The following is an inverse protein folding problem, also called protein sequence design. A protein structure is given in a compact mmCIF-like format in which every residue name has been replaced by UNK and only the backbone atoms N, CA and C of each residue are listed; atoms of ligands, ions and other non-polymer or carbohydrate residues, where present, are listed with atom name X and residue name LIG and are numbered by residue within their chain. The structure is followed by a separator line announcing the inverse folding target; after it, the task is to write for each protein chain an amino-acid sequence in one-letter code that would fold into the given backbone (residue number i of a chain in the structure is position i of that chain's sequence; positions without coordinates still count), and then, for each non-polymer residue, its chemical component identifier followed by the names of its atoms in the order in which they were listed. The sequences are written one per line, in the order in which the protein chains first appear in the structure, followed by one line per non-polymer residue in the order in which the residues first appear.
data_IF_776038887889
#
_entry.id   IF_776038887889
#
_cell.length_a   1.000
_cell.length_b   1.000
_cell.length_c   1.000
_cell.angle_alpha   90.00
_cell.angle_beta   90.00
_cell.angle_gamma   90.00
#
_symmetry.space_group_name_H-M   'P 1'
#
loop_
_entity.id
_entity.type
_entity.pdbx_description
1 polymer ?
#
# COMPACT_ATOMS: atom_id res chain seq x y z
N UNK A 1 -19.09 25.00 30.59
CA UNK A 1 -17.76 25.07 30.74
C UNK A 1 -17.52 26.44 30.22
N UNK A 2 -18.49 27.69 30.39
CA UNK A 2 -18.01 28.94 30.25
C UNK A 2 -17.22 29.35 28.86
N UNK A 3 -16.90 28.63 27.89
CA UNK A 3 -16.31 28.35 26.50
C UNK A 3 -17.26 29.33 25.59
N UNK A 4 -16.39 30.06 25.05
CA UNK A 4 -17.61 30.47 23.61
C UNK A 4 -17.32 29.16 22.27
N UNK A 5 -18.35 28.99 21.96
CA UNK A 5 -18.28 28.47 20.48
C UNK A 5 -18.41 28.80 19.16
N UNK A 6 -17.16 29.18 18.18
CA UNK A 6 -17.44 29.70 17.03
C UNK A 6 -17.97 28.70 15.99
N UNK A 7 -18.88 29.25 15.44
CA UNK A 7 -19.09 27.76 14.44
C UNK A 7 -19.47 28.20 13.07
N UNK A 8 -19.22 27.24 12.00
CA UNK A 8 -19.77 27.98 10.58
C UNK A 8 -20.76 26.95 10.06
N UNK A 9 -21.58 27.00 9.38
CA UNK A 9 -22.56 26.07 8.45
C UNK A 9 -22.81 24.51 9.24
N UNK A 10 -22.78 23.73 8.37
CA UNK A 10 -23.08 22.57 9.29
C UNK A 10 -22.88 21.70 10.27
N UNK A 11 -21.31 22.36 10.65
CA UNK A 11 -21.17 22.44 12.49
C UNK A 11 -22.01 22.92 12.83
N UNK A 12 -22.50 24.59 13.02
CA UNK A 12 -23.43 25.64 13.55
C UNK A 12 -24.31 24.58 13.74
N UNK A 13 -25.10 24.42 12.77
CA UNK A 13 -26.46 23.89 13.01
C UNK A 13 -26.46 22.33 13.35
N UNK A 14 -25.70 21.68 13.47
CA UNK A 14 -25.10 20.16 14.08
C UNK A 14 -25.10 20.34 15.92
N UNK A 15 -24.31 21.39 16.20
CA UNK A 15 -24.43 21.91 17.33
C UNK A 15 -25.68 22.33 17.99
N UNK A 16 -26.58 23.40 17.69
CA UNK A 16 -27.39 23.58 17.74
C UNK A 16 -28.72 23.19 17.95
N UNK A 17 -28.67 22.11 16.79
CA UNK A 17 -29.72 21.14 17.22
C UNK A 17 -29.12 19.88 18.33
N UNK A 18 -28.26 19.80 18.86
CA UNK A 18 -27.87 19.45 19.88
C UNK A 18 -27.99 19.81 21.18
N UNK A 19 -28.37 21.25 21.06
CA UNK A 19 -28.95 21.94 22.16
C UNK A 19 -27.35 22.62 23.10
N UNK A 20 -26.18 23.03 21.80
CA UNK A 20 -25.07 23.66 22.11
C UNK A 20 -25.04 25.07 21.57
N UNK A 21 -25.48 26.01 22.44
CA UNK A 21 -24.90 27.29 21.93
C UNK A 21 -23.81 28.16 21.11
N UNK A 22 -24.07 28.31 20.39
CA UNK A 22 -23.03 28.82 19.58
C UNK A 22 -23.21 30.39 18.94
N UNK A 23 -21.74 30.56 18.65
CA UNK A 23 -21.65 32.14 17.44
C UNK A 23 -21.31 31.92 16.36
N UNK A 24 -21.85 32.79 15.43
CA UNK A 24 -21.66 32.20 14.39
C UNK A 24 -20.79 32.69 13.42
N UNK A 25 -19.47 32.65 12.67
CA UNK A 25 -18.82 33.52 12.07
C UNK A 25 -19.06 35.04 11.86
N UNK A 26 -19.80 34.98 10.99
CA UNK A 26 -20.30 35.98 10.53
C UNK A 26 -20.65 37.18 11.48
N UNK A 27 -21.30 36.66 13.01
CA UNK A 27 -21.40 37.67 13.88
C UNK A 27 -19.86 37.92 14.99
N UNK A 28 -18.63 37.37 14.32
CA UNK A 28 -17.51 37.39 14.44
C UNK A 28 -16.81 38.35 13.64
N UNK A 29 -16.77 37.86 12.52
CA UNK A 29 -16.18 38.93 11.17
C UNK A 29 -17.08 40.55 10.94
N UNK A 30 -18.06 40.30 11.46
CA UNK A 30 -19.21 41.55 10.67
C UNK A 30 -19.35 41.32 9.19
N UNK A 31 -18.80 40.46 8.34
CA UNK A 31 -18.75 40.11 7.33
C UNK A 31 -20.01 38.82 6.61
N UNK A 32 -20.52 38.87 5.61
CA UNK A 32 -21.37 38.03 5.27
C UNK A 32 -20.88 36.83 4.74
N UNK A 33 -21.22 35.62 4.88
CA UNK A 33 -21.01 34.73 4.23
C UNK A 33 -20.94 35.02 2.17
N UNK A 34 -20.01 34.49 1.49
CA UNK A 34 -20.70 35.19 0.23
C UNK A 34 -19.91 33.88 -0.88
N UNK A 35 -19.97 34.34 -2.07
CA UNK A 35 -19.59 33.50 -2.88
C UNK A 35 -19.76 31.54 -2.68
N UNK A 36 -21.45 31.76 -2.26
CA UNK A 36 -21.65 30.51 -2.36
C UNK A 36 -20.79 29.80 -0.92
N UNK A 37 -20.42 30.11 -0.02
CA UNK A 37 -19.71 29.59 0.96
C UNK A 37 -18.28 29.47 0.64
N UNK A 38 -17.68 30.01 -0.36
CA UNK A 38 -16.28 29.99 -0.69
C UNK A 38 -15.32 30.85 0.63
N UNK A 39 -15.99 32.24 0.92
CA UNK A 39 -15.77 32.77 2.10
C UNK A 39 -16.54 32.65 3.06
N UNK A 40 -15.79 32.11 3.96
CA UNK A 40 -16.71 32.78 5.40
C UNK A 40 -15.53 33.16 6.76
N UNK A 41 -13.96 32.17 6.92
CA UNK A 41 -13.02 31.88 7.51
C UNK A 41 -11.60 33.19 7.73
N UNK A 42 -11.88 33.43 5.68
CA UNK A 42 -11.05 34.06 5.48
C UNK A 42 -11.10 35.32 5.38
N UNK A 43 -11.13 35.76 6.75
CA UNK A 43 -10.87 37.55 7.32
C UNK A 43 -10.14 37.62 8.30
N UNK A 44 -9.70 38.90 8.27
CA UNK A 44 -8.53 39.47 9.28
C UNK A 44 -8.88 39.52 10.93
N UNK A 45 -10.45 39.55 11.23
CA UNK A 45 -10.51 39.16 12.77
C UNK A 45 -10.18 37.66 13.14
N UNK A 46 -10.56 36.76 12.01
CA UNK A 46 -10.38 35.60 12.54
C UNK A 46 -8.93 34.89 12.75
N UNK A 47 -7.99 35.56 11.65
CA UNK A 47 -6.95 35.28 11.39
C UNK A 47 -5.88 35.84 12.45
N UNK A 48 -6.42 37.47 13.03
CA UNK A 48 -5.62 38.15 13.96
C UNK A 48 -5.62 38.00 15.22
N UNK A 49 -6.78 36.97 15.26
CA UNK A 49 -7.21 36.06 16.86
C UNK A 49 -6.88 34.57 16.80
N UNK A 50 -6.28 34.53 15.87
CA UNK A 50 -5.05 32.85 15.86
C UNK A 50 -3.86 33.02 16.02
N UNK A 51 -3.42 34.00 15.29
CA UNK A 51 -1.74 34.65 15.18
C UNK A 51 -1.31 35.51 16.01
N UNK A 52 -1.84 36.02 16.99
CA UNK A 52 -1.67 37.06 18.33
C UNK A 52 -0.70 36.31 19.20
N UNK A 53 0.41 36.71 18.99
CA UNK A 53 1.42 36.03 20.20
C UNK A 53 0.77 36.59 21.87
N UNK A 54 0.11 35.79 22.79
CA UNK A 54 -0.37 36.92 24.23
C UNK A 54 0.57 37.21 24.71
N UNK A 55 1.85 37.19 24.43
CA UNK A 55 3.30 37.40 25.29
C UNK A 55 3.86 38.61 24.97
N UNK A 56 3.46 39.18 23.33
CA UNK A 56 3.87 40.21 23.02
C UNK A 56 2.76 41.36 22.97
N UNK A 57 2.90 42.44 24.06
CA UNK A 57 1.84 43.67 24.54
C UNK A 57 1.23 44.15 23.54
N UNK A 58 2.24 44.24 22.01
CA UNK A 58 2.04 45.03 21.21
C UNK A 58 0.37 44.49 21.01
N UNK A 59 0.81 43.31 19.98
CA UNK A 59 -0.14 42.22 19.15
C UNK A 59 -2.00 42.74 20.32
N UNK A 60 -1.15 42.29 21.51
CA UNK A 60 -2.77 42.33 22.63
C UNK A 60 -3.09 44.00 22.28
N UNK A 61 -2.34 44.93 22.16
CA UNK A 61 -2.76 46.38 21.97
C UNK A 61 -3.43 46.41 21.00
N UNK A 62 -3.04 45.62 19.73
CA UNK A 62 -3.37 46.13 18.46
C UNK A 62 -5.19 45.28 18.28
N UNK A 63 -4.96 44.14 18.61
CA UNK A 63 -6.51 43.42 19.17
C UNK A 63 -7.37 43.97 19.85
N UNK A 64 -7.22 44.77 20.65
CA UNK A 64 -7.81 45.43 21.46
C UNK A 64 -8.74 47.01 20.60
N UNK A 65 -7.68 47.31 19.80
CA UNK A 65 -7.94 48.40 19.18
C UNK A 65 -8.73 48.44 18.53
N UNK A 66 -8.65 47.04 17.63
CA UNK A 66 -9.49 46.74 16.79
C UNK A 66 -10.82 45.62 17.39
N UNK A 67 -11.28 45.42 18.64
CA UNK A 67 -12.16 44.46 18.95
C UNK A 67 -12.17 43.32 18.44
N UNK A 68 -10.85 42.48 18.64
CA UNK A 68 -10.77 41.58 17.77
C UNK A 68 -10.40 39.83 19.31
N UNK A 69 -11.15 39.38 19.94
CA UNK A 69 -10.87 38.39 21.03
C UNK A 69 -9.73 37.80 20.20
N UNK A 70 -9.35 37.15 21.14
CA UNK A 70 -8.16 35.72 21.23
C UNK A 70 -8.77 34.35 20.77
N UNK A 71 -8.53 33.58 19.83
CA UNK A 71 -8.76 31.59 19.65
C UNK A 71 -7.91 31.05 20.52
N UNK A 72 -8.59 30.34 21.36
CA UNK A 72 -7.98 29.57 21.75
C UNK A 72 -7.54 28.39 22.01
N UNK A 73 -8.65 27.96 21.20
CA UNK A 73 -8.57 25.98 20.32
C UNK A 73 -9.32 26.38 18.95
N UNK A 74 -8.70 25.45 17.78
CA UNK A 74 -9.12 25.22 17.07
C UNK A 74 -9.59 23.39 16.32
N UNK A 75 -10.89 23.18 16.31
CA UNK A 75 -10.74 22.43 15.75
C UNK A 75 -11.72 21.93 14.33
N UNK A 76 -10.75 21.80 13.18
CA UNK A 76 -11.23 21.35 11.82
C UNK A 76 -11.11 20.22 11.59
N UNK A 77 -11.92 19.66 10.82
CA UNK A 77 -11.71 18.45 9.21
C UNK A 77 -12.07 19.49 7.93
N UNK A 78 -11.24 19.11 7.33
CA UNK A 78 -11.05 19.97 6.42
C UNK A 78 -12.69 18.85 5.15
N UNK A 79 -12.74 19.60 3.98
CA UNK A 79 -13.25 18.92 3.07
C UNK A 79 -12.84 17.68 2.74
N UNK A 80 -13.92 16.82 2.87
CA UNK A 80 -13.35 15.54 2.21
C UNK A 80 -12.87 15.14 0.64
N UNK A 81 -12.09 15.78 0.67
CA UNK A 81 -11.31 15.50 -1.27
C UNK A 81 -11.08 14.32 -1.34
N UNK A 82 -10.51 13.54 -0.38
CA UNK A 82 -10.27 11.53 -0.45
C UNK A 82 -11.67 11.12 -0.64
N UNK A 83 -12.59 11.59 -0.01
CA UNK A 83 -13.67 10.37 -0.65
C UNK A 83 -15.00 10.65 -1.92
N UNK A 84 -14.89 12.41 -2.24
CA UNK A 84 -15.16 12.91 -3.17
C UNK A 84 -14.81 12.21 -4.51
N UNK A 85 -13.37 12.16 -4.60
CA UNK A 85 -12.89 11.68 -5.76
C UNK A 85 -12.70 9.89 -5.84
N UNK A 86 -13.39 9.71 -4.70
CA UNK A 86 -13.30 8.15 -4.98
C UNK A 86 -14.75 7.78 -4.99
N UNK A 87 -15.78 8.68 -5.74
CA UNK A 87 -17.46 8.72 -5.61
C UNK A 87 -17.24 8.23 -7.47
N UNK A 88 -18.31 6.77 -7.87
CA UNK A 88 -18.54 6.66 -9.13
C UNK A 88 -18.91 8.30 -9.92
N UNK A 89 -18.19 8.19 -11.03
CA UNK A 89 -19.11 9.51 -11.91
C UNK A 89 -18.63 10.75 -10.91
N UNK A 90 -17.65 11.17 -10.59
CA UNK A 90 -17.53 12.62 -10.07
C UNK A 90 -16.62 13.11 -11.24
N UNK A 91 -17.22 14.62 -11.70
CA UNK A 91 -16.66 15.35 -12.29
C UNK A 91 -15.38 15.85 -11.97
N UNK A 92 -14.42 16.58 -12.78
CA UNK A 92 -13.16 17.45 -12.61
C UNK A 92 -13.85 18.61 -11.70
N UNK A 93 -14.69 18.86 -12.03
CA UNK A 93 -15.51 20.55 -11.50
C UNK A 93 -15.94 19.95 -10.06
N UNK A 94 -16.70 18.70 -9.63
CA UNK A 94 -16.84 18.64 -8.30
C UNK A 94 -15.93 18.35 -7.91
N UNK A 95 -14.63 18.01 -7.88
CA UNK A 95 -13.06 17.45 -7.21
C UNK A 95 -12.72 18.60 -7.04
N UNK A 96 -12.34 19.71 -7.97
CA UNK A 96 -12.16 20.98 -7.83
C UNK A 96 -12.98 21.97 -6.28
N UNK A 97 -14.36 21.93 -6.78
CA UNK A 97 -15.24 22.71 -6.09
C UNK A 97 -15.21 21.58 -4.17
N UNK A 98 -14.21 20.71 -4.49
CA UNK A 98 -14.33 20.21 -2.64
C UNK A 98 -12.83 20.27 -2.65
N UNK A 99 -12.00 21.50 -2.60
CA UNK A 99 -10.52 21.83 -2.53
C UNK A 99 -11.09 22.99 -1.21
N UNK A 100 -10.58 22.23 0.13
CA UNK A 100 -10.84 23.38 1.23
C UNK A 100 -9.54 24.73 0.87
N UNK A 101 -10.09 25.73 1.07
CA UNK A 101 -9.05 26.72 1.18
C UNK A 101 -9.18 27.69 2.83
N UNK A 102 -10.21 27.68 3.47
CA UNK A 102 -10.10 28.33 4.45
C UNK A 102 -10.08 27.14 5.64
N UNK A 103 -10.39 25.72 5.45
CA UNK A 103 -9.62 25.21 6.31
C UNK A 103 -8.23 25.13 6.68
N UNK A 104 -7.58 24.51 5.80
CA UNK A 104 -6.35 24.65 5.66
C UNK A 104 -5.48 26.34 6.11
N UNK A 105 -6.07 26.95 5.54
CA UNK A 105 -5.39 28.57 5.96
C UNK A 105 -5.79 29.12 7.89
N UNK A 106 -6.34 28.28 8.35
CA UNK A 106 -6.79 28.41 9.37
C UNK A 106 -5.75 27.78 10.48
N UNK A 107 -6.21 26.35 10.17
CA UNK A 107 -5.35 25.58 11.07
C UNK A 107 -3.74 25.46 10.70
N UNK A 108 -3.36 25.79 10.07
CA UNK A 108 -2.08 26.29 9.64
C UNK A 108 -1.19 27.84 10.20
N UNK A 109 -2.83 28.77 10.33
CA UNK A 109 -2.21 30.04 11.01
C UNK A 109 -2.44 29.51 12.91
N UNK A 110 -3.05 28.89 13.38
CA UNK A 110 -3.13 28.14 14.72
C UNK A 110 -2.05 27.53 14.76
N UNK A 111 -1.43 26.52 14.15
CA UNK A 111 -0.58 26.07 14.10
C UNK A 111 1.09 26.36 14.42
N UNK A 112 1.21 27.78 13.50
CA UNK A 112 1.68 28.55 13.52
C UNK A 112 2.17 29.19 15.09
N UNK A 113 1.24 29.51 15.73
CA UNK A 113 1.02 30.10 17.06
C UNK A 113 0.32 29.57 17.96
N UNK A 114 1.20 28.09 18.16
CA UNK A 114 0.71 26.93 18.68
C UNK A 114 1.26 27.16 20.51
N UNK A 115 2.22 28.05 20.66
CA UNK A 115 2.25 28.18 22.23
C UNK A 115 0.97 29.02 22.67
N UNK A 116 -0.09 29.80 21.97
CA UNK A 116 -1.28 30.32 22.54
C UNK A 116 -2.50 29.77 22.03
N UNK A 117 -2.54 28.67 20.88
CA UNK A 117 -3.45 28.22 20.15
C UNK A 117 -2.98 26.80 20.39
N UNK A 118 -4.30 25.89 20.57
CA UNK A 118 -4.32 24.75 20.08
C UNK A 118 -4.99 24.02 19.04
N UNK A 119 -4.60 22.95 18.48
CA UNK A 119 -5.07 23.16 17.02
C UNK A 119 -5.92 21.50 16.97
N UNK A 120 -6.69 21.20 16.58
CA UNK A 120 -6.86 19.32 16.45
C UNK A 120 -7.63 19.07 15.08
N UNK A 121 -7.17 18.38 14.42
CA UNK A 121 -7.60 18.26 13.03
C UNK A 121 -7.88 16.39 12.88
N UNK A 122 -7.71 16.01 14.04
CA UNK A 122 -7.92 14.74 14.09
C UNK A 122 -8.80 14.47 15.68
N UNK A 123 -10.45 13.71 14.80
CA UNK A 123 -10.74 13.02 15.94
C UNK A 123 -9.98 11.81 17.09
N UNK A 124 -9.12 11.28 16.82
CA UNK A 124 -8.05 10.72 17.92
C UNK A 124 -7.82 11.24 18.63
N UNK A 125 -7.62 12.66 18.64
CA UNK A 125 -6.64 13.58 19.70
C UNK A 125 -8.20 14.25 20.72
N UNK A 126 -9.28 14.02 20.61
CA UNK A 126 -10.31 14.59 21.47
C UNK A 126 -10.39 14.28 22.53
N UNK A 127 -10.15 12.89 22.77
CA UNK A 127 -10.03 12.61 24.59
C UNK A 127 -8.76 13.09 25.12
N UNK A 128 -7.46 13.10 24.36
CA UNK A 128 -6.34 13.55 24.81
C UNK A 128 -6.47 15.02 25.29
N UNK A 129 -6.86 15.98 24.77
CA UNK A 129 -7.39 17.27 24.34
C UNK A 129 -8.38 17.66 25.59
N UNK A 130 -9.69 16.88 26.38
CA UNK A 130 -10.94 17.13 26.85
C UNK A 130 -9.78 16.76 27.98
N UNK A 131 -9.33 15.29 28.44
CA UNK A 131 -8.56 15.26 29.78
C UNK A 131 -8.04 16.39 30.07
N UNK A 132 -6.68 16.96 29.68
CA UNK A 132 -6.23 17.70 30.27
C UNK A 132 -6.61 19.53 30.28
N UNK A 133 -7.89 19.46 29.20
CA UNK A 133 -8.35 20.64 29.27
C UNK A 133 -9.60 20.45 31.15
N UNK A 134 -9.73 19.69 31.45
CA UNK A 134 -10.53 18.92 32.88
C UNK A 134 -9.36 19.28 33.64
N UNK A 135 -8.23 18.91 33.57
CA UNK A 135 -6.95 18.91 33.95
C UNK A 135 -6.66 20.58 34.72
N UNK A 136 -7.33 21.58 33.69
CA UNK A 136 -6.60 23.20 33.87
C UNK A 136 -6.21 23.67 32.74
N UNK A 137 -6.08 22.51 31.38
CA UNK A 137 -5.55 23.92 30.58
C UNK A 137 -4.59 22.40 29.35
N UNK A 138 -4.12 22.70 28.46
CA UNK A 138 -3.58 21.74 27.03
C UNK A 138 -1.98 22.01 27.57
N UNK A 139 -1.10 21.24 27.68
CA UNK A 139 0.22 20.91 27.66
C UNK A 139 0.73 21.49 26.26
N UNK A 140 2.07 22.44 26.80
CA UNK A 140 3.03 22.91 25.61
C UNK A 140 3.03 21.55 25.10
N UNK A 141 3.57 20.44 25.46
CA UNK A 141 3.81 19.45 24.53
C UNK A 141 2.81 18.58 23.32
N UNK A 142 1.79 18.75 24.30
CA UNK A 142 0.61 18.58 23.21
C UNK A 142 -0.06 19.45 22.39
N UNK A 143 0.42 20.51 22.66
CA UNK A 143 0.27 21.97 21.82
C UNK A 143 0.83 21.47 20.35
N UNK A 144 2.50 21.34 20.97
CA UNK A 144 3.43 20.84 20.29
C UNK A 144 2.84 19.38 18.86
N UNK A 145 3.08 18.24 19.25
CA UNK A 145 2.22 17.45 18.61
C UNK A 145 0.94 17.71 18.09
N UNK A 146 0.08 18.67 18.48
CA UNK A 146 -1.01 18.81 17.93
C UNK A 146 -0.37 19.49 16.09
N UNK A 147 0.54 20.72 16.86
CA UNK A 147 0.93 21.51 15.35
C UNK A 147 1.60 20.34 14.42
N UNK A 148 2.50 19.52 15.03
CA UNK A 148 3.20 18.41 14.26
C UNK A 148 2.25 18.00 13.42
N UNK A 149 0.65 17.12 13.91
CA UNK A 149 0.03 16.81 12.69
C UNK A 149 -0.42 17.55 12.30
N UNK A 150 -0.96 19.01 12.74
CA UNK A 150 -1.45 20.07 10.93
C UNK A 150 -0.79 20.22 9.86
N UNK A 151 0.88 20.20 10.25
CA UNK A 151 1.36 20.26 8.96
C UNK A 151 1.45 18.71 8.42
N UNK A 152 2.12 17.77 9.17
CA UNK A 152 1.52 16.72 8.52
C UNK A 152 -0.13 15.83 7.46
N UNK A 153 -0.90 16.51 8.26
CA UNK A 153 -2.40 16.56 7.73
C UNK A 153 -2.56 17.10 6.43
N UNK A 154 -2.27 18.62 6.60
CA UNK A 154 -2.25 19.59 4.85
C UNK A 154 -0.77 19.13 4.11
N UNK A 155 0.42 18.63 4.40
CA UNK A 155 0.85 17.70 3.11
C UNK A 155 0.10 16.55 2.93
N UNK A 156 -0.31 15.76 3.62
CA UNK A 156 -1.15 14.59 2.87
C UNK A 156 -2.46 15.30 2.09
N UNK A 157 -3.06 16.19 2.20
CA UNK A 157 -4.21 16.76 1.63
C UNK A 157 -3.54 17.49 0.58
N UNK A 158 -2.62 18.16 0.53
CA UNK A 158 -2.12 18.85 -0.60
C UNK A 158 -1.78 17.99 -1.57
N UNK A 159 -0.89 16.63 -1.24
CA UNK A 159 -0.48 15.74 -1.99
C UNK A 159 -1.31 14.61 -2.74
N UNK A 160 -2.45 14.41 -2.05
CA UNK A 160 -3.70 14.10 -2.72
C UNK A 160 -4.28 14.95 -4.20
N UNK A 161 -4.33 16.08 -3.40
CA UNK A 161 -4.69 16.90 -4.72
C UNK A 161 -4.02 17.11 -6.08
N UNK A 162 -2.32 17.21 -5.34
CA UNK A 162 -1.28 17.42 -6.78
C UNK A 162 -1.52 16.16 -7.28
N UNK A 163 -1.16 14.70 -6.82
CA UNK A 163 -1.54 13.72 -7.63
C UNK A 163 -2.97 13.44 -8.29
N UNK A 164 -3.93 14.02 -7.81
CA UNK A 164 -5.14 13.41 -8.78
C UNK A 164 -5.15 14.45 -9.88
N UNK A 165 -4.59 15.82 -9.98
CA UNK A 165 -4.23 16.89 -10.82
C UNK A 165 -3.56 16.24 -12.02
N UNK A 166 -2.42 15.72 -11.65
CA UNK A 166 -0.92 14.91 -12.32
C UNK A 166 -1.91 14.02 -13.41
N UNK A 167 -2.58 13.40 -12.34
CA UNK A 167 -3.38 11.95 -13.28
C UNK A 167 -4.64 12.68 -14.27
N UNK A 168 -5.20 13.77 -13.89
CA UNK A 168 -6.07 14.33 -15.23
C UNK A 168 -5.40 14.69 -16.31
N UNK A 169 -4.02 15.22 -16.03
CA UNK A 169 -3.43 15.97 -16.65
C UNK A 169 -2.33 14.61 -17.61
N UNK A 170 -2.09 13.55 -16.94
CA UNK A 170 -1.13 12.50 -17.94
C UNK A 170 -0.33 12.67 -17.47
N UNK A 171 0.08 13.16 -16.35
CA UNK A 171 1.45 13.52 -16.07
C UNK A 171 1.86 12.39 -15.61
N UNK A 172 2.96 11.60 -15.86
CA UNK A 172 2.93 10.38 -15.16
C UNK A 172 4.52 10.92 -14.30
N UNK A 173 5.43 11.31 -14.67
CA UNK A 173 6.44 11.85 -13.60
C UNK A 173 6.40 13.37 -13.38
N UNK A 174 6.22 14.22 -12.61
CA UNK A 174 6.33 15.28 -12.55
C UNK A 174 7.63 15.82 -11.72
N UNK A 175 8.27 17.03 -12.08
CA UNK A 175 9.24 17.67 -11.83
C UNK A 175 9.32 17.52 -10.36
N UNK A 176 8.24 17.35 -9.47
CA UNK A 176 8.16 17.35 -7.94
C UNK A 176 7.31 16.39 -7.55
N UNK A 177 7.98 15.06 -7.01
CA UNK A 177 6.70 14.03 -6.24
C UNK A 177 6.71 14.02 -5.00
N UNK A 178 5.13 14.22 -4.76
CA UNK A 178 4.57 13.67 -3.35
C UNK A 178 3.58 12.40 -3.10
N UNK A 179 4.26 12.05 -1.91
CA UNK A 179 3.10 10.27 -1.90
C UNK A 179 2.17 10.58 -0.57
N UNK A 180 1.30 10.07 -0.28
CA UNK A 180 0.50 9.84 0.94
C UNK A 180 0.67 8.56 1.15
N UNK A 181 0.90 8.01 2.50
CA UNK A 181 0.80 6.81 2.82
C UNK A 181 0.11 7.54 4.90
N UNK A 182 -0.79 6.42 5.32
CA UNK A 182 -1.01 5.80 6.53
C UNK A 182 -0.57 5.31 6.99
N UNK A 183 -0.08 4.98 8.39
CA UNK A 183 0.09 4.25 9.08
C UNK A 183 -0.22 3.24 9.69
N UNK A 184 -0.11 2.07 9.12
CA UNK A 184 -1.05 0.76 9.22
C UNK A 184 -0.76 -0.07 10.37
N UNK A 185 0.56 -0.05 10.69
CA UNK A 185 0.89 -0.78 11.78
C UNK A 185 2.51 -0.57 12.03
N UNK A 186 3.15 -0.79 13.47
CA UNK A 186 4.24 -0.64 13.81
C UNK A 186 4.66 -1.88 14.19
N UNK A 187 6.10 -2.60 13.68
CA UNK A 187 6.19 -3.12 13.27
C UNK A 187 8.03 -3.82 14.23
N UNK A 188 7.66 -4.93 15.37
CA UNK A 188 8.91 -5.24 15.98
C UNK A 188 10.03 -4.90 15.64
N UNK A 189 10.49 -5.14 14.40
CA UNK A 189 11.69 -4.74 13.53
C UNK A 189 11.41 -4.93 12.13
N UNK A 190 12.86 -4.48 11.20
CA UNK A 190 12.77 -4.20 10.12
C UNK A 190 13.25 -5.55 9.26
N UNK A 191 13.76 -5.43 8.35
CA UNK A 191 14.61 -6.54 7.46
C UNK A 191 15.27 -7.32 8.78
N UNK A 192 16.19 -6.65 9.75
CA UNK A 192 16.77 -6.92 10.68
C UNK A 192 16.52 -6.41 11.91
N UNK A 193 17.04 -7.04 13.15
CA UNK A 193 16.54 -7.39 14.51
C UNK A 193 16.06 -5.42 14.95
N UNK A 194 17.58 -5.16 14.58
CA UNK A 194 17.72 -3.66 15.11
C UNK A 194 17.68 -3.09 14.21
N UNK A 195 16.93 -3.02 13.24
CA UNK A 195 16.20 -2.05 12.56
C UNK A 195 14.65 -1.80 13.07
N UNK A 196 14.38 -0.54 13.17
CA UNK A 196 13.20 -0.17 13.92
C UNK A 196 12.37 -0.15 12.06
N UNK A 197 11.20 -0.36 12.15
CA UNK A 197 10.27 -0.30 11.07
C UNK A 197 8.71 -0.38 11.54
N UNK A 198 8.24 0.15 10.23
CA UNK A 198 6.10 0.69 10.32
C UNK A 198 5.76 0.33 9.15
N UNK A 199 4.39 -0.19 8.79
CA UNK A 199 3.91 -0.25 7.41
C UNK A 199 2.86 0.52 7.62
N UNK A 200 2.86 0.94 6.11
CA UNK A 200 2.13 2.23 5.67
C UNK A 200 1.25 1.72 4.43
N UNK A 201 -0.54 2.19 4.77
CA UNK A 201 -0.97 1.94 2.98
C UNK A 201 -0.90 2.90 2.60
N UNK A 202 -1.44 2.63 1.21
CA UNK A 202 -1.58 3.88 0.49
C UNK A 202 -2.61 4.70 0.68
N UNK A 203 -3.16 5.99 0.19
CA UNK A 203 -4.48 6.40 0.79
C UNK A 203 -5.80 5.94 -0.14
N UNK A 204 -5.44 5.23 -1.07
CA UNK A 204 -6.35 4.55 -2.31
C UNK A 204 -5.78 3.31 -2.18
N UNK A 205 -5.94 2.27 -1.07
CA UNK A 205 -5.90 0.63 -1.15
C UNK A 205 -6.66 -0.07 -2.51
N UNK A 206 -5.83 -0.40 -2.94
CA UNK A 206 -6.32 -1.04 -4.57
C UNK A 206 -6.80 -2.21 -4.10
N UNK A 207 -7.69 -2.75 -4.98
CA UNK A 207 -8.36 -4.21 -4.64
C UNK A 207 -6.94 -5.20 -5.38
N UNK A 208 -7.36 -6.14 -4.56
CA UNK A 208 -6.46 -7.56 -4.64
C UNK A 208 -4.25 -7.07 -4.38
N UNK A 209 -4.31 -6.12 -3.61
CA UNK A 209 -3.33 -5.98 -2.83
C UNK A 209 -3.08 -6.30 -1.16
N UNK A 210 -2.34 -6.45 -0.78
CA UNK A 210 -1.72 -6.97 1.10
C UNK A 210 -2.57 -6.14 1.26
N UNK A 211 -2.59 -4.97 1.55
CA UNK A 211 -2.96 -4.02 2.16
C UNK A 211 -4.74 -4.32 2.05
N UNK A 212 -5.28 -5.17 1.22
CA UNK A 212 -6.71 -5.57 1.12
C UNK A 212 -6.93 -6.88 1.99
N UNK A 213 -5.78 -7.36 2.30
CA UNK A 213 -6.02 -8.77 2.66
C UNK A 213 -6.95 -8.80 4.12
N UNK A 214 -7.49 -9.86 4.85
CA UNK A 214 -7.87 -10.12 5.98
C UNK A 214 -7.11 -11.02 6.34
N UNK A 215 -6.30 -11.09 7.84
CA UNK A 215 -5.87 -12.11 8.15
C UNK A 215 -7.05 -13.07 9.31
N UNK A 216 -6.96 -13.72 9.32
CA UNK A 216 -8.01 -14.58 9.42
C UNK A 216 -7.49 -15.17 10.75
N UNK A 217 -6.10 -15.87 10.84
CA UNK A 217 -5.22 -16.38 12.20
C UNK A 217 -3.82 -16.05 11.98
N UNK A 218 -3.26 -16.12 13.12
CA UNK A 218 -1.78 -16.34 13.68
C UNK A 218 -1.64 -14.61 13.98
N UNK A 219 -0.29 -14.75 14.12
CA UNK A 219 0.08 -13.52 14.67
C UNK A 219 0.84 -12.11 13.70
N UNK A 220 0.52 -11.06 13.72
CA UNK A 220 0.70 -9.80 13.30
C UNK A 220 2.10 -10.22 12.15
N UNK A 221 1.78 -9.38 11.20
CA UNK A 221 2.88 -9.81 9.67
C UNK A 221 4.14 -9.05 10.21
N UNK A 222 5.15 -9.77 9.59
CA UNK A 222 6.59 -8.91 9.71
C UNK A 222 6.74 -8.46 8.40
N UNK A 223 8.03 -7.14 9.24
CA UNK A 223 8.35 -6.61 7.73
C UNK A 223 8.91 -7.80 6.63
N UNK A 224 9.81 -8.98 6.95
CA UNK A 224 9.97 -9.76 5.73
C UNK A 224 8.84 -10.60 5.40
N UNK A 225 7.73 -10.69 5.88
CA UNK A 225 6.51 -11.39 6.05
C UNK A 225 5.43 -10.45 4.71
N UNK A 226 5.64 -9.49 4.61
CA UNK A 226 4.66 -8.53 3.79
C UNK A 226 5.76 -8.10 2.64
N UNK A 227 7.43 -8.66 2.81
CA UNK A 227 7.75 -8.08 1.60
C UNK A 227 7.63 -9.61 0.93
N UNK A 228 7.87 -10.56 1.18
CA UNK A 228 8.10 -11.78 0.25
C UNK A 228 6.41 -12.39 0.05
N UNK A 229 5.47 -12.11 0.91
CA UNK A 229 4.11 -12.28 0.03
C UNK A 229 3.62 -11.63 -0.88
N UNK A 230 4.01 -9.77 -0.65
CA UNK A 230 3.81 -9.08 -1.65
C UNK A 230 4.66 -9.73 -3.25
N UNK A 231 5.94 -9.99 -3.40
CA UNK A 231 6.58 -10.63 -4.45
C UNK A 231 5.68 -12.05 -5.03
N UNK A 232 5.56 -12.92 -3.86
CA UNK A 232 4.35 -14.24 -3.85
C UNK A 232 3.03 -13.63 -4.70
N UNK A 233 2.47 -12.56 -4.41
CA UNK A 233 1.08 -12.05 -4.87
C UNK A 233 1.49 -11.42 -6.27
N UNK A 234 2.63 -10.70 -6.55
CA UNK A 234 3.35 -10.15 -8.04
C UNK A 234 3.21 -11.16 -9.18
N UNK A 235 3.70 -12.29 -8.56
CA UNK A 235 4.52 -13.64 -9.65
C UNK A 235 2.50 -14.26 -10.10
N UNK A 236 1.61 -14.53 -9.03
CA UNK A 236 0.60 -15.23 -8.67
C UNK A 236 -0.39 -14.46 -10.26
N UNK A 237 -0.48 -13.13 -9.89
CA UNK A 237 -0.84 -12.02 -11.08
C UNK A 237 -0.63 -12.48 -12.27
N UNK A 238 0.64 -13.13 -12.54
CA UNK A 238 1.02 -13.85 -14.24
C UNK A 238 -0.26 -14.62 -14.63
N UNK A 239 -1.05 -14.84 -13.78
CA UNK A 239 -1.92 -16.27 -14.02
C UNK A 239 -3.21 -16.16 -13.61
N UNK A 240 -3.70 -14.27 -13.82
CA UNK A 240 -4.91 -14.12 -13.28
C UNK A 240 -5.86 -14.30 -13.93
N UNK A 241 -5.40 -14.46 -15.70
CA UNK A 241 -6.33 -14.74 -16.95
C UNK A 241 -6.51 -16.20 -17.10
N UNK A 242 -5.81 -16.90 -16.70
CA UNK A 242 -6.28 -17.97 -16.62
C UNK A 242 -7.48 -18.83 -15.68
N UNK A 243 -8.52 -19.37 -16.01
CA UNK A 243 -9.76 -19.52 -15.84
C UNK A 243 -9.84 -21.11 -15.72
N UNK A 244 -9.02 -21.70 -16.62
CA UNK A 244 -9.24 -23.02 -16.69
C UNK A 244 -8.21 -23.70 -15.74
N UNK A 245 -7.37 -22.84 -14.84
CA UNK A 245 -6.12 -23.89 -14.31
C UNK A 245 -6.02 -22.63 -12.98
N UNK A 246 -5.52 -23.24 -11.36
CA UNK A 246 -5.29 -23.17 -10.20
C UNK A 246 -4.21 -22.85 -10.40
N UNK A 247 -3.42 -21.65 -10.29
CA UNK A 247 -2.09 -21.13 -10.23
C UNK A 247 -1.97 -21.50 -8.39
N UNK A 248 -0.49 -22.07 -7.96
CA UNK A 248 -0.01 -21.84 -6.39
C UNK A 248 1.29 -21.30 -6.54
N UNK A 249 1.53 -20.50 -6.08
CA UNK A 249 3.14 -19.71 -5.78
C UNK A 249 3.87 -20.03 -4.84
N UNK A 250 4.54 -20.44 -4.54
CA UNK A 250 5.44 -20.76 -3.19
C UNK A 250 7.15 -19.90 -3.00
N UNK A 251 7.26 -19.07 -2.06
CA UNK A 251 8.23 -17.97 -2.19
C UNK A 251 8.84 -18.63 -0.86
N UNK A 252 10.62 -17.90 -1.27
CA UNK A 252 11.25 -17.68 -0.26
C UNK A 252 12.06 -16.57 -0.73
N UNK A 253 12.04 -15.77 0.85
CA UNK A 253 12.86 -14.46 0.72
C UNK A 253 13.11 -13.82 -0.67
N UNK A 254 11.80 -13.33 -0.65
CA UNK A 254 11.52 -12.77 -1.91
C UNK A 254 12.03 -13.34 -3.63
N UNK A 255 11.90 -14.49 -3.60
CA UNK A 255 12.41 -15.40 -4.67
C UNK A 255 11.37 -16.65 -4.79
N UNK A 256 10.54 -17.34 -5.91
CA UNK A 256 10.04 -18.59 -5.90
C UNK A 256 10.82 -19.06 -6.17
N UNK A 257 9.86 -20.18 -4.99
CA UNK A 257 10.80 -21.67 -5.00
C UNK A 257 9.90 -23.15 -5.79
N UNK A 258 8.69 -22.67 -5.79
CA UNK A 258 8.09 -23.75 -6.94
C UNK A 258 6.59 -23.20 -6.80
N UNK A 259 6.30 -23.24 -8.36
CA UNK A 259 5.29 -22.87 -8.79
C UNK A 259 4.47 -24.07 -9.83
N UNK A 260 3.30 -23.98 -9.47
CA UNK A 260 2.62 -24.55 -10.91
C UNK A 260 1.04 -24.42 -10.80
N UNK A 261 0.35 -25.00 -12.23
CA UNK A 261 -1.10 -24.81 -12.41
C UNK A 261 -1.26 -26.39 -12.37
N UNK A 262 -2.68 -26.60 -12.09
CA UNK A 262 -2.97 -27.78 -12.28
C UNK A 262 -4.64 -27.37 -11.99
N UNK A 263 -5.83 -28.37 -12.09
CA UNK A 263 -7.25 -28.12 -12.35
C UNK A 263 -7.77 -27.96 -10.76
N UNK A 264 -6.85 -28.39 -9.70
CA UNK A 264 -7.35 -28.23 -8.81
C UNK A 264 -6.48 -27.31 -7.74
N UNK A 265 -6.30 -27.08 -6.98
CA UNK A 265 -5.78 -25.97 -5.96
C UNK A 265 -5.12 -27.18 -4.51
N UNK A 266 -5.16 -28.52 -4.49
CA UNK A 266 -4.24 -29.60 -3.71
C UNK A 266 -3.47 -30.24 -4.86
N UNK A 267 -3.91 -30.42 -5.87
CA UNK A 267 -2.58 -30.55 -6.99
C UNK A 267 -1.54 -29.70 -7.43
N UNK A 268 -2.23 -28.36 -7.31
CA UNK A 268 -1.20 -27.27 -7.91
C UNK A 268 -0.56 -27.33 -6.28
N UNK A 269 -1.03 -26.83 -5.22
CA UNK A 269 -0.17 -27.07 -4.18
C UNK A 269 0.75 -28.16 -4.39
N UNK A 270 0.55 -29.72 -4.52
CA UNK A 270 1.07 -30.62 -4.38
C UNK A 270 2.75 -30.46 -5.60
N UNK A 271 2.33 -30.21 -6.66
CA UNK A 271 3.08 -29.94 -7.92
C UNK A 271 4.11 -28.81 -7.26
N UNK A 272 3.70 -27.63 -7.12
CA UNK A 272 4.68 -26.50 -6.33
C UNK A 272 5.46 -26.79 -5.10
N UNK A 273 5.02 -27.59 -4.54
CA UNK A 273 6.18 -28.98 -3.16
C UNK A 273 6.79 -29.44 -3.90
N UNK A 274 6.67 -30.35 -4.81
CA UNK A 274 7.53 -31.49 -4.82
C UNK A 274 8.44 -30.92 -5.95
N UNK A 275 8.48 -29.41 -6.41
CA UNK A 275 9.41 -28.83 -7.24
C UNK A 275 10.58 -28.21 -6.33
N UNK A 276 10.12 -28.26 -5.17
CA UNK A 276 11.46 -27.80 -4.27
C UNK A 276 10.65 -27.73 -2.65
N UNK A 277 11.00 -29.11 -1.99
CA UNK A 277 10.46 -29.12 -0.97
C UNK A 277 11.19 -29.03 0.21
N UNK A 278 12.28 -28.57 0.34
CA UNK A 278 13.70 -28.06 0.48
C UNK A 278 12.89 -27.02 1.07
N UNK A 279 13.23 -25.81 0.11
CA UNK A 279 12.97 -24.30 -0.25
C UNK A 279 11.56 -23.90 0.46
N UNK A 280 10.52 -24.66 0.18
CA UNK A 280 9.31 -24.21 0.68
C UNK A 280 9.30 -24.36 1.76
N UNK A 281 9.99 -25.11 2.61
CA UNK A 281 9.93 -24.86 4.17
C UNK A 281 10.02 -23.84 4.48
N UNK A 282 9.52 -23.67 5.60
CA UNK A 282 9.12 -22.11 5.95
C UNK A 282 8.59 -20.98 5.42
N UNK A 283 8.77 -21.23 3.80
CA UNK A 283 7.94 -19.94 3.12
C UNK A 283 6.70 -19.81 3.06
N UNK A 284 6.38 -18.28 2.55
CA UNK A 284 4.89 -18.36 1.66
C UNK A 284 4.19 -18.98 0.59
N UNK A 285 3.14 -19.23 0.74
CA UNK A 285 2.41 -19.77 -0.28
C UNK A 285 1.08 -19.14 -0.86
N UNK A 286 0.70 -18.74 -1.70
CA UNK A 286 -0.10 -17.76 -2.92
C UNK A 286 -1.07 -18.73 -3.38
N UNK A 287 -2.42 -19.16 -3.68
CA UNK A 287 -2.93 -19.50 -5.05
C UNK A 287 -4.06 -18.43 -4.93
N UNK A 288 -4.37 -18.84 -6.29
CA UNK A 288 -6.00 -17.95 -6.96
C UNK A 288 -6.72 -18.88 -6.78
N UNK A 289 -6.80 -20.06 -6.36
CA UNK A 289 -8.16 -20.76 -5.85
C UNK A 289 -8.32 -21.02 -4.59
N UNK A 290 -9.38 -21.30 -4.14
CA UNK A 290 -10.30 -21.56 -2.70
C UNK A 290 -9.12 -22.81 -2.01
N UNK A 291 -8.73 -22.48 -1.02
CA UNK A 291 -8.40 -23.73 0.06
C UNK A 291 -9.63 -24.59 0.47
N UNK A 292 -9.87 -25.73 0.38
CA UNK A 292 -10.42 -26.85 1.30
C UNK A 292 -9.46 -27.67 1.82
N UNK A 293 -10.26 -28.36 2.45
CA UNK A 293 -10.22 -29.65 3.63
C UNK A 293 -8.67 -30.43 3.31
N UNK A 294 -8.49 -30.99 2.19
CA UNK A 294 -7.65 -31.39 1.61
C UNK A 294 -6.89 -30.68 0.70
N UNK A 295 -6.69 -29.87 0.87
CA UNK A 295 -5.35 -28.54 0.27
C UNK A 295 -4.85 -28.35 1.51
N UNK A 296 -5.94 -27.86 3.02
CA UNK A 296 -5.04 -27.19 3.46
C UNK A 296 -4.46 -28.57 4.55
N UNK A 297 -4.97 -30.02 4.14
CA UNK A 297 -4.38 -31.04 4.74
C UNK A 297 -2.96 -31.36 4.29
N UNK A 298 -2.43 -31.34 3.20
CA UNK A 298 -1.92 -31.16 2.47
C UNK A 298 -0.62 -30.27 2.52
N UNK A 299 -1.11 -28.45 3.03
CA UNK A 299 -0.40 -27.63 3.13
C UNK A 299 0.14 -27.67 4.72
N UNK A 300 -0.83 -28.58 5.78
CA UNK A 300 -0.38 -28.54 7.18
C UNK A 300 0.67 -29.44 7.71
N UNK A 301 1.26 -30.21 6.58
CA UNK A 301 2.06 -30.98 6.89
C UNK A 301 3.84 -30.93 6.91
N UNK A 302 4.10 -29.55 6.25
CA UNK A 302 4.95 -28.90 6.84
C UNK A 302 5.01 -27.56 7.28
N UNK A 303 5.92 -26.58 7.85
CA UNK A 303 5.95 -25.73 8.54
C UNK A 303 5.99 -24.31 7.58
N UNK A 304 4.95 -23.73 7.11
CA UNK A 304 4.55 -22.40 6.23
C UNK A 304 4.13 -21.51 7.18
N UNK A 305 5.15 -20.16 7.12
CA UNK A 305 4.96 -18.95 7.51
C UNK A 305 3.48 -17.77 7.06
N UNK A 306 2.98 -18.13 5.91
CA UNK A 306 2.14 -17.44 5.71
C UNK A 306 1.29 -18.84 4.55
N UNK A 307 0.02 -18.43 4.22
CA UNK A 307 -1.10 -18.93 3.27
C UNK A 307 -2.14 -17.44 2.72
N UNK A 308 -1.71 -17.34 1.80
CA UNK A 308 -2.94 -16.57 1.32
C UNK A 308 -3.73 -17.21 -0.15
N UNK A 309 -4.99 -17.03 -0.21
CA UNK A 309 -6.00 -17.64 -1.19
C UNK A 309 -7.15 -16.55 -0.99
N UNK A 310 -8.08 -16.42 -2.03
CA UNK A 310 -9.46 -15.71 -2.05
C UNK A 310 -10.40 -16.14 -1.30
N UNK A 311 -10.33 -17.66 -0.86
CA UNK A 311 -10.86 -18.03 -0.01
C UNK A 311 -10.97 -19.09 0.55
N UNK A 312 -11.17 -19.19 2.13
CA UNK A 312 -11.10 -20.88 2.50
C UNK A 312 -12.71 -21.56 2.94
N UNK A 313 -12.45 -23.08 2.90
CA UNK A 313 -13.70 -23.41 3.26
C UNK A 313 -13.94 -23.71 5.50
N UNK A 314 -14.61 -23.91 5.71
CA UNK A 314 -14.04 -23.79 7.42
C UNK A 314 -13.53 -25.07 7.85
N UNK A 315 -13.83 -26.03 7.21
CA UNK A 315 -13.32 -27.05 7.15
C UNK A 315 -11.73 -26.91 7.35
N UNK A 316 -11.17 -25.90 6.34
CA UNK A 316 -9.53 -25.88 5.87
C UNK A 316 -9.25 -24.89 6.98
N UNK A 317 -9.85 -24.21 7.27
CA UNK A 317 -10.01 -23.51 8.64
C UNK A 317 -9.37 -23.90 9.91
N UNK A 318 -10.24 -24.93 9.82
CA UNK A 318 -10.49 -25.94 11.22
C UNK A 318 -9.01 -26.30 11.43
N UNK A 319 -8.69 -26.97 10.37
CA UNK A 319 -7.24 -27.81 9.80
C UNK A 319 -5.83 -26.65 9.95
N UNK A 320 -5.86 -25.41 9.63
CA UNK A 320 -4.60 -24.71 9.48
C UNK A 320 -4.47 -23.94 10.99
N UNK A 321 -5.43 -23.09 11.07
CA UNK A 321 -5.86 -22.47 12.76
C UNK A 321 -5.38 -23.71 13.90
N UNK A 322 -4.81 -24.78 13.38
CA UNK A 322 -4.11 -25.49 14.69
C UNK A 322 -2.80 -25.32 14.64
N UNK A 323 -2.10 -24.69 13.54
CA UNK A 323 -0.69 -24.01 13.47
C UNK A 323 -0.84 -22.99 13.99
N UNK A 324 0.06 -22.62 15.21
CA UNK A 324 0.13 -21.87 16.22
C UNK A 324 1.17 -20.36 14.93
N UNK A 325 2.14 -20.66 14.53
CA UNK A 325 2.92 -19.80 13.90
C UNK A 325 2.82 -19.68 12.28
N UNK A 326 1.66 -20.37 11.79
CA UNK A 326 0.96 -19.66 10.64
C UNK A 326 0.49 -18.61 10.65
N UNK A 327 -0.25 -18.24 9.64
CA UNK A 327 -0.70 -16.83 9.41
C UNK A 327 -1.71 -17.17 7.90
N UNK A 328 -2.65 -17.23 8.11
CA UNK A 328 -3.87 -16.94 7.20
C UNK A 328 -4.19 -16.16 7.37
N UNK A 329 -4.51 -15.43 5.29
CA UNK A 329 -4.62 -14.76 4.94
C UNK A 329 -6.07 -14.87 3.91
N UNK A 330 -6.87 -13.72 4.15
CA UNK A 330 -7.81 -13.88 2.71
C UNK A 330 -7.67 -13.12 1.92
N UNK A 331 -8.14 -12.99 0.93
CA UNK A 331 -7.69 -11.49 -0.35
C UNK A 331 -8.57 -12.30 -1.70
N UNK A 332 -10.15 -11.66 -1.69
CA UNK A 332 -10.74 -12.15 -2.49
C UNK A 332 -10.76 -11.12 -3.77
N UNK A 333 -10.08 -10.45 -3.66
CA UNK A 333 -9.90 -9.87 -5.16
C UNK A 333 -8.39 -10.04 -5.49
N UNK A 334 -8.11 -11.35 -5.32
CA UNK A 334 -6.62 -11.54 -5.68
C UNK A 334 -6.53 -11.35 -7.26
N UNK A 335 -7.26 -11.82 -8.26
CA UNK A 335 -7.45 -12.00 -10.03
C UNK A 335 -7.46 -10.97 -10.60
N UNK A 336 -7.95 -9.59 -9.54
CA UNK A 336 -8.62 -8.41 -10.06
C UNK A 336 -7.06 -7.21 -10.63
N UNK A 337 -7.35 -6.69 -11.97
CA UNK A 337 -6.70 -6.30 -12.16
C UNK A 337 -6.00 -5.03 -11.76
N UNK A 338 -4.67 -4.44 -11.88
CA UNK A 338 -4.36 -3.80 -11.34
C UNK A 338 -4.17 -2.33 -12.22
N UNK A 339 -5.11 -1.46 -11.81
CA UNK A 339 -5.01 0.14 -12.58
C UNK A 339 -3.96 -0.02 -13.36
N UNK A 340 -3.54 0.99 -14.71
CA UNK A 340 -2.49 1.48 -15.32
C UNK A 340 -2.03 2.13 -14.55
N UNK A 341 -0.70 2.70 -14.98
CA UNK A 341 0.03 4.19 -14.14
C UNK A 341 0.44 3.81 -12.92
N UNK A 342 0.67 2.79 -12.36
CA UNK A 342 1.29 2.34 -11.21
C UNK A 342 2.52 2.45 -11.41
N UNK A 343 3.07 2.99 -10.24
CA UNK A 343 4.34 2.79 -9.86
C UNK A 343 5.22 2.04 -8.96
N UNK A 344 6.23 1.83 -9.26
CA UNK A 344 7.69 1.15 -8.43
C UNK A 344 8.10 2.30 -8.03
N UNK A 345 8.89 2.12 -6.80
CA UNK A 345 9.57 3.03 -6.13
C UNK A 345 10.77 2.58 -5.45
N UNK A 346 12.62 2.63 -5.69
CA UNK A 346 13.48 2.36 -4.96
C UNK A 346 13.97 3.33 -4.02
N UNK A 347 14.22 3.40 -2.94
CA UNK A 347 14.86 4.22 -1.89
C UNK A 347 16.57 4.53 -2.19
N UNK A 348 17.27 5.10 -2.33
CA UNK A 348 18.74 5.15 -3.05
C UNK A 348 19.01 6.05 -2.07
N UNK A 349 20.34 5.71 -1.65
CA UNK A 349 20.98 7.26 -1.00
C UNK A 349 20.78 8.10 -1.75
N UNK A 350 20.49 9.59 -1.09
CA UNK A 350 20.08 10.67 -1.45
C UNK A 350 19.04 10.93 -2.39
N UNK A 351 18.52 9.93 -2.99
CA UNK A 351 17.31 10.02 -4.36
C UNK A 351 16.23 8.81 -3.91
N UNK A 352 15.51 9.13 -5.01
CA UNK A 352 14.50 7.87 -5.20
C UNK A 352 14.69 7.49 -6.53
N UNK A 353 14.57 5.99 -6.95
CA UNK A 353 14.42 5.56 -8.01
C UNK A 353 12.46 5.21 -8.29
N UNK A 354 12.09 5.98 -9.65
CA UNK A 354 10.64 5.78 -9.56
C UNK A 354 10.50 5.37 -11.51
N UNK A 355 9.87 4.28 -11.45
CA UNK A 355 9.66 3.52 -12.51
C UNK A 355 7.79 3.26 -12.59
N UNK A 356 7.38 2.89 -13.67
CA UNK A 356 6.34 2.28 -14.18
C UNK A 356 6.37 0.90 -13.45
N UNK A 357 4.96 0.15 -12.91
CA UNK A 357 4.85 -1.08 -12.30
C UNK A 357 5.17 -1.67 -13.68
N UNK A 358 5.62 -3.03 -13.87
CA UNK A 358 6.11 -4.21 -14.18
C UNK A 358 4.96 -5.36 -14.53
N UNK A 359 3.81 -4.42 -15.66
CA UNK A 359 2.45 -4.68 -15.98
C UNK A 359 2.93 -5.43 -17.72
N UNK A 360 4.01 -5.63 -18.33
CA UNK A 360 4.21 -5.61 -19.50
C UNK A 360 3.52 -6.96 -19.55
N UNK A 361 2.94 -7.45 -20.95
CA UNK A 361 3.11 -8.90 -21.01
C UNK A 361 3.93 -8.85 -22.32
N UNK A 362 3.58 -10.21 -22.58
CA UNK A 362 4.77 -10.78 -24.14
C UNK A 362 4.29 -10.02 -25.02
N UNK A 363 5.41 -9.52 -25.44
CA UNK A 363 5.18 -8.92 -27.19
C UNK A 363 5.19 -9.95 -27.99
N UNK A 364 5.53 -9.69 -29.58
CA UNK A 364 5.76 -10.32 -30.38
C UNK A 364 7.02 -11.21 -30.32
N UNK A 365 6.10 -12.85 -30.52
CA UNK A 365 6.89 -13.83 -30.22
C UNK A 365 7.44 -14.12 -31.44
N UNK A 366 9.13 -14.42 -31.60
CA UNK A 366 9.63 -14.63 -32.73
C UNK A 366 10.41 -16.06 -32.54
N UNK A 367 10.80 -16.93 -33.46
CA UNK A 367 11.32 -18.05 -33.31
C UNK A 367 12.28 -17.79 -34.76
N UNK A 368 13.42 -17.79 -34.10
CA UNK A 368 14.46 -17.88 -34.91
C UNK A 368 15.37 -19.55 -35.19
N UNK A 369 14.96 -20.33 -34.59
CA UNK A 369 15.28 -21.85 -34.87
C UNK A 369 15.22 -22.63 -36.11
N UNK A 370 15.54 -23.22 -36.79
CA UNK A 370 15.47 -24.34 -37.70
C UNK A 370 13.83 -25.20 -36.98
N UNK A 371 13.88 -25.74 -35.75
CA UNK A 371 12.94 -26.15 -35.34
C UNK A 371 11.64 -25.01 -34.47
N UNK A 372 10.72 -25.51 -35.22
CA UNK A 372 9.75 -24.70 -33.86
C UNK A 372 9.43 -25.51 -32.75
N UNK A 373 8.58 -24.84 -31.68
CA UNK A 373 8.15 -25.70 -30.33
C UNK A 373 6.80 -26.00 -30.55
N UNK A 374 6.77 -27.44 -30.13
CA UNK A 374 5.15 -27.34 -30.06
C UNK A 374 4.33 -26.42 -29.43
N UNK A 375 3.15 -27.03 -29.65
CA UNK A 375 1.69 -26.12 -28.56
C UNK A 375 2.51 -26.65 -26.75
N UNK A 376 2.37 -27.76 -26.65
CA UNK A 376 3.48 -27.73 -25.25
C UNK A 376 4.26 -27.45 -24.67
N UNK A 377 5.44 -26.98 -25.78
CA UNK A 377 6.82 -26.69 -25.36
C UNK A 377 6.75 -25.18 -25.39
N UNK A 378 5.80 -24.51 -26.07
CA UNK A 378 5.49 -22.88 -25.89
C UNK A 378 4.71 -22.60 -24.80
N UNK A 379 3.61 -23.76 -24.29
CA UNK A 379 3.01 -23.52 -23.21
C UNK A 379 4.20 -23.19 -21.58
N UNK A 380 5.16 -24.23 -22.25
CA UNK A 380 6.35 -24.11 -20.69
C UNK A 380 7.02 -23.20 -20.95
N UNK A 381 7.63 -22.50 -22.41
CA UNK A 381 8.54 -21.55 -22.78
C UNK A 381 7.71 -20.62 -22.12
N UNK A 382 6.04 -20.32 -21.74
CA UNK A 382 5.51 -19.12 -21.64
C UNK A 382 5.19 -19.34 -20.09
N UNK A 383 5.06 -20.13 -19.67
CA UNK A 383 5.10 -19.92 -18.31
C UNK A 383 6.43 -19.84 -17.64
N UNK A 384 7.43 -20.43 -17.78
CA UNK A 384 9.15 -20.63 -17.44
C UNK A 384 9.25 -19.03 -17.90
N UNK A 385 8.97 -17.93 -18.51
CA UNK A 385 9.13 -16.72 -18.61
C UNK A 385 8.21 -16.12 -17.71
N UNK A 386 7.62 -16.29 -16.98
CA UNK A 386 6.46 -15.23 -16.15
C UNK A 386 6.96 -15.95 -14.72
N UNK A 387 7.77 -16.62 -15.07
CA UNK A 387 8.45 -16.74 -13.48
C UNK A 387 10.18 -16.20 -13.28
N UNK A 388 10.52 -16.33 -14.60
CA UNK A 388 11.57 -15.33 -14.55
C UNK A 388 12.03 -13.84 -14.74
N UNK A 389 10.31 -13.74 -14.80
CA UNK A 389 9.97 -12.09 -14.43
C UNK A 389 9.98 -11.86 -13.66
N UNK A 390 9.87 -12.46 -12.30
CA UNK A 390 10.06 -12.28 -10.62
C UNK A 390 10.79 -13.33 -10.13
N UNK A 391 11.53 -13.21 -11.20
CA UNK A 391 13.19 -14.21 -9.97
C UNK A 391 14.20 -13.07 -10.22
N UNK A 392 14.97 -12.92 -9.18
CA UNK A 392 16.27 -11.47 -9.65
C UNK A 392 17.33 -12.14 -10.35
N UNK A 393 17.38 -11.12 -11.27
CA UNK A 393 18.72 -11.16 -11.97
C UNK A 393 19.72 -11.55 -11.68
N UNK A 394 21.11 -12.40 -11.81
CA UNK A 394 20.76 -12.67 -13.04
C UNK A 394 20.15 -14.11 -12.51
N UNK A 395 18.59 -14.35 -13.77
CA UNK A 395 17.82 -15.14 -13.49
C UNK A 395 17.78 -16.53 -14.48
N UNK A 396 17.45 -17.18 -13.96
CA UNK A 396 17.03 -18.63 -15.18
C UNK A 396 15.96 -19.88 -14.30
N UNK A 397 14.90 -19.34 -15.13
CA UNK A 397 13.99 -20.71 -14.72
C UNK A 397 13.66 -21.78 -15.82
N UNK A 398 13.90 -23.34 -14.92
CA UNK A 398 13.18 -24.15 -16.11
C UNK A 398 11.88 -24.68 -15.90
N UNK A 399 11.64 -25.20 -16.45
CA UNK A 399 9.86 -25.72 -16.59
C UNK A 399 9.84 -26.90 -17.09
N UNK A 400 8.46 -27.45 -16.77
CA UNK A 400 7.54 -28.69 -17.82
C UNK A 400 6.13 -28.88 -17.13
N UNK A 401 5.75 -29.20 -18.13
CA UNK A 401 4.02 -29.49 -17.89
C UNK A 401 3.20 -28.50 -17.16
N UNK A 402 3.79 -27.26 -17.54
CA UNK A 402 3.56 -25.81 -16.22
C UNK A 402 3.93 -26.12 -14.70
N UNK A 403 4.88 -26.64 -14.71
CA UNK A 403 5.53 -26.40 -13.25
C UNK A 403 7.02 -26.28 -13.14
N UNK A 404 7.07 -25.44 -11.92
CA UNK A 404 8.94 -25.16 -12.19
C UNK A 404 9.39 -26.37 -11.63
N UNK A 405 10.78 -26.52 -12.51
CA UNK A 405 11.63 -27.82 -12.35
C UNK A 405 13.28 -26.89 -11.76
N UNK A 406 13.92 -25.78 -12.52
CA UNK A 406 14.57 -25.27 -11.35
C UNK A 406 14.84 -24.03 -11.42
N UNK A 407 15.20 -23.10 -10.18
CA UNK A 407 15.07 -21.83 -10.26
C UNK A 407 16.60 -21.29 -10.21
N UNK A 408 17.25 -20.26 -11.10
CA UNK A 408 18.65 -20.40 -10.36
C UNK A 408 18.81 -18.70 -10.01
N UNK A 409 18.19 -18.13 -8.90
CA UNK A 409 18.00 -16.95 -8.65
C UNK A 409 19.38 -15.70 -8.36
N UNK A 410 19.36 -14.62 -8.86
CA UNK A 410 20.77 -13.37 -8.29
C UNK A 410 21.94 -13.79 -8.31
N UNK A 411 21.88 -14.39 -9.82
CA UNK A 411 23.67 -14.75 -9.43
C UNK A 411 24.67 -13.79 -10.50
N UNK A 412 25.94 -13.34 -10.06
CA UNK A 412 26.33 -12.46 -10.60
C UNK A 412 27.40 -12.91 -12.19
N UNK A 413 26.82 -13.92 -12.15
CA UNK A 413 27.42 -14.43 -13.71
C UNK A 413 26.13 -15.36 -14.55
N UNK A 414 26.31 -15.30 -15.79
CA UNK A 414 24.81 -15.24 -16.51
C UNK A 414 24.85 -17.22 -16.12
N UNK A 415 25.93 -18.02 -16.75
CA UNK A 415 26.25 -19.10 -16.53
C UNK A 415 25.85 -19.90 -15.63
N UNK A 416 26.09 -19.70 -13.85
CA UNK A 416 25.89 -19.94 -12.92
C UNK A 416 24.54 -19.98 -12.70
N UNK A 417 23.64 -19.20 -13.25
CA UNK A 417 22.38 -19.26 -12.81
C UNK A 417 21.55 -20.47 -13.88
N UNK A 418 22.11 -20.81 -15.36
CA UNK A 418 22.13 -21.83 -15.57
C UNK A 418 22.45 -23.02 -14.96
N UNK A 419 23.59 -23.22 -14.32
CA UNK A 419 24.22 -24.46 -14.11
C UNK A 419 23.38 -24.74 -12.79
N UNK A 420 23.13 -23.41 -11.79
CA UNK A 420 22.03 -23.71 -10.80
C UNK A 420 20.62 -24.21 -11.36
N UNK A 421 20.16 -23.80 -11.76
CA UNK A 421 18.91 -24.13 -12.32
C UNK A 421 18.72 -25.38 -13.15
N UNK A 422 20.12 -26.39 -13.75
CA UNK A 422 19.92 -27.37 -14.03
C UNK A 422 19.86 -28.59 -12.70
N UNK A 423 20.84 -27.89 -11.90
CA UNK A 423 21.15 -29.55 -10.62
C UNK A 423 20.18 -29.22 -9.83
N UNK A 424 19.10 -27.70 -9.41
CA UNK A 424 18.04 -28.11 -8.83
C UNK A 424 16.90 -28.90 -9.85
N UNK A 425 16.90 -29.19 -10.86
CA UNK A 425 16.36 -29.80 -11.94
C UNK A 425 16.13 -31.06 -11.85
N UNK A 426 17.12 -31.57 -11.79
CA UNK A 426 17.16 -32.75 -11.49
C UNK A 426 17.49 -33.80 -13.14
N UNK A 427 16.16 -34.81 -12.76
CA UNK A 427 15.93 -35.83 -14.15
C UNK A 427 14.86 -34.74 -14.53
N UNK A 428 14.38 -33.62 -14.03
CA UNK A 428 13.36 -33.18 -14.41
C UNK A 428 13.47 -32.28 -15.65
N UNK A 429 14.86 -31.86 -15.97
CA UNK A 429 15.31 -31.08 -16.97
C UNK A 429 15.40 -31.32 -18.18
N UNK A 430 15.47 -32.87 -18.75
CA UNK A 430 14.91 -33.18 -19.69
C UNK A 430 13.73 -33.19 -20.88
N UNK A 431 14.10 -32.41 -21.69
CA UNK A 431 12.91 -32.16 -22.29
C UNK A 431 11.86 -30.90 -21.92
N UNK A 432 12.43 -30.29 -20.54
CA UNK A 432 12.33 -28.84 -20.22
C UNK A 432 12.22 -27.58 -20.57
N UNK A 433 11.81 -26.82 -21.02
CA UNK A 433 11.55 -25.44 -21.70
C UNK A 433 13.09 -24.41 -20.37
N UNK A 434 13.69 -23.36 -20.82
CA UNK A 434 14.02 -22.49 -20.20
C UNK A 434 14.47 -21.42 -20.73
N UNK A 435 13.84 -20.04 -19.47
CA UNK A 435 14.06 -18.62 -19.43
C UNK A 435 14.63 -18.41 -19.01
N UNK A 436 15.01 -17.50 -19.61
CA UNK A 436 16.21 -16.58 -18.94
C UNK A 436 15.71 -15.02 -18.93
N UNK A 437 15.90 -14.32 -17.93
CA UNK A 437 15.57 -12.84 -18.17
C UNK A 437 16.37 -11.77 -18.65
N UNK A 438 17.86 -11.84 -19.56
CA UNK A 438 18.10 -11.74 -20.24
C UNK A 438 18.78 -12.16 -21.37
N UNK A 439 19.97 -11.48 -22.44
CA UNK A 439 20.00 -12.37 -23.59
C UNK A 439 21.36 -13.16 -22.60
N UNK A 440 22.10 -14.25 -23.67
CA UNK A 440 23.43 -15.08 -22.89
C UNK A 440 24.28 -14.14 -24.00
N UNK A 441 25.48 -13.62 -23.04
CA UNK A 441 26.88 -13.16 -23.83
C UNK A 441 27.31 -13.88 -24.56
N UNK A 442 27.13 -14.93 -24.21
CA UNK A 442 28.51 -16.24 -24.80
C UNK A 442 27.60 -17.21 -25.10
N UNK A 443 27.96 -18.11 -25.34
CA UNK A 443 27.20 -19.60 -26.14
C UNK A 443 27.49 -20.64 -24.97
N UNK A 444 28.43 -20.53 -23.97
CA UNK A 444 28.31 -21.32 -23.04
C UNK A 444 26.94 -21.87 -22.12
N UNK A 445 25.96 -20.75 -22.30
CA UNK A 445 24.60 -20.65 -21.44
C UNK A 445 24.00 -22.13 -22.16
N UNK A 446 23.74 -21.98 -23.70
CA UNK A 446 23.34 -22.62 -24.39
C UNK A 446 24.12 -23.80 -24.68
N UNK A 447 25.20 -24.19 -24.47
CA UNK A 447 25.83 -25.70 -24.10
C UNK A 447 25.09 -26.36 -23.33
N UNK A 448 25.35 -25.40 -22.09
CA UNK A 448 25.37 -26.44 -21.08
C UNK A 448 23.64 -26.83 -21.07
N UNK A 449 22.54 -26.04 -21.04
CA UNK A 449 21.51 -26.20 -21.85
C UNK A 449 20.63 -27.56 -22.35
N UNK A 450 21.87 -27.42 -23.87
CA UNK A 450 21.49 -28.76 -24.42
C UNK A 450 22.56 -29.76 -24.19
N UNK A 451 23.27 -30.04 -23.06
CA UNK A 451 24.43 -31.23 -22.39
C UNK A 451 23.07 -31.83 -21.18
N UNK A 452 22.58 -30.74 -20.74
CA UNK A 452 21.17 -31.70 -19.78
C UNK A 452 20.18 -31.99 -20.15
#
# INVERSE_FOLDING_TARGET
SGWEIIATGGTQKLLEDSGVKTTGISDVTGFPECLDGRVKTLHPAVHAGLLAMRSNPEHMSQLEKLGINTIDIVVVNLYPFKATISKPGVTFADAVENIDIGGPTMIRAAAKNYQDVAVVVDPRDYERVLSELEAGGITLETKKYLQYKVFAHTAVYDSLISNYLAQQLGIRFPESVTFAYEKAQDMRYGENPHQGASYYNEEFIRVGSLSKAKQLWGKELSYNNINDTNCALELLREFRDNTEKIAVVGVKHANPCGVALADTTAEAYQKAYDADPVSIFGGIVVTNGTVDADTAAEMAKIFLEIIVAPAYTPEALEILCKKKNLRVLELPGIREELPEGLLDMKKVMGGLLVQEFNQGGIGELTVPTKRQPTEKEMEDLLFAWKLVKHTKSNAITIAKDQVSCGIGPGQVNRIWAVEQSIERSGEAVKGAALASDAFFPFDDCVKAAAAA
#
